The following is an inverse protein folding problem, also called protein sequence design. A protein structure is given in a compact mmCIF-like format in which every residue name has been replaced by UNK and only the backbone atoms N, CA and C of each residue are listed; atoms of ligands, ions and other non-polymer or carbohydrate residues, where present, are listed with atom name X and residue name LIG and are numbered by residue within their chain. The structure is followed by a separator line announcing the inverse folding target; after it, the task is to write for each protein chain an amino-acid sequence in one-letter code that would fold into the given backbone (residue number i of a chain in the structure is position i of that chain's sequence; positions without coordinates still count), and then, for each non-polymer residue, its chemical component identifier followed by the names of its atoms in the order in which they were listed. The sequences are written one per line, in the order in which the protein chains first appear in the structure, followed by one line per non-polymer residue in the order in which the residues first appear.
data_IF_666672782018
#
_entry.id   IF_666672782018
#
_cell.length_a   1.000
_cell.length_b   1.000
_cell.length_c   1.000
_cell.angle_alpha   90.00
_cell.angle_beta   90.00
_cell.angle_gamma   90.00
#
_symmetry.space_group_name_H-M   'P 1'
#
loop_
_entity.id
_entity.type
_entity.pdbx_description
1 polymer ?
#
# COMPACT_ATOMS: atom_id res chain seq x y z
N UNK A 1 24.42 18.50 24.75
CA UNK A 1 24.15 20.04 25.13
C UNK A 1 22.96 20.08 26.20
N UNK A 2 22.42 20.42 26.88
CA UNK A 2 21.25 21.09 27.63
C UNK A 2 21.04 22.22 27.99
N UNK A 3 19.76 22.82 27.73
CA UNK A 3 19.31 23.64 28.26
C UNK A 3 18.27 23.51 29.08
N UNK A 4 18.18 23.49 29.99
CA UNK A 4 17.59 22.94 31.37
C UNK A 4 16.40 24.00 32.16
N UNK A 5 16.82 25.05 31.94
CA UNK A 5 15.36 25.98 32.53
C UNK A 5 13.98 25.50 31.73
N UNK A 6 12.95 25.57 32.49
CA UNK A 6 11.61 24.57 32.43
C UNK A 6 10.86 25.12 30.98
N UNK A 7 11.43 26.69 30.54
CA UNK A 7 10.91 27.36 29.07
C UNK A 7 12.08 27.86 28.39
N UNK A 8 13.25 26.82 28.65
CA UNK A 8 14.56 27.18 27.84
C UNK A 8 14.36 26.49 26.47
N UNK A 9 15.04 27.29 24.99
CA UNK A 9 15.23 26.26 24.24
C UNK A 9 16.50 25.81 24.25
N UNK A 10 17.01 25.07 23.07
CA UNK A 10 18.00 24.88 22.68
C UNK A 10 18.50 25.12 21.34
N UNK A 11 19.00 26.14 21.29
CA UNK A 11 18.96 26.65 19.88
C UNK A 11 21.03 26.47 19.47
N UNK A 12 21.07 25.65 18.41
CA UNK A 12 22.45 25.20 17.78
C UNK A 12 22.41 26.11 16.28
N UNK A 13 23.23 26.91 16.43
CA UNK A 13 23.34 27.79 15.32
C UNK A 13 24.78 27.59 14.65
N UNK A 14 25.74 26.88 15.06
CA UNK A 14 26.78 26.41 14.44
C UNK A 14 26.91 24.57 15.21
N UNK A 15 27.58 23.72 14.17
CA UNK A 15 27.83 22.15 14.20
C UNK A 15 28.48 21.97 15.16
N UNK A 16 27.66 20.80 15.54
CA UNK A 16 28.54 20.31 16.68
C UNK A 16 28.61 18.61 16.37
N UNK A 17 29.80 18.71 16.65
CA UNK A 17 30.56 17.54 15.85
C UNK A 17 31.38 16.38 17.02
N UNK A 18 31.00 14.70 17.10
CA UNK A 18 31.75 13.97 17.79
C UNK A 18 32.97 13.04 16.95
N UNK A 19 33.66 12.83 17.61
CA UNK A 19 34.35 11.57 16.81
C UNK A 19 33.67 10.49 16.53
N UNK A 20 34.23 9.30 18.08
CA UNK A 20 33.27 8.11 17.62
C UNK A 20 32.65 8.19 19.43
N UNK A 21 32.29 9.29 19.45
CA UNK A 21 31.58 9.23 20.96
C UNK A 21 30.02 9.66 20.72
N UNK A 22 29.05 9.41 21.24
CA UNK A 22 27.59 10.04 21.02
C UNK A 22 27.54 11.44 21.16
N UNK A 23 26.46 12.23 20.75
CA UNK A 23 26.07 13.67 20.72
C UNK A 23 24.46 13.61 21.57
N UNK A 24 24.30 14.02 22.16
CA UNK A 24 23.21 14.62 23.10
C UNK A 24 22.65 15.76 23.21
N UNK A 25 21.23 16.36 22.74
CA UNK A 25 20.45 17.78 22.71
C UNK A 25 19.27 17.52 23.35
N UNK A 26 19.21 18.59 24.31
CA UNK A 26 18.13 18.57 25.08
C UNK A 26 17.77 20.11 25.47
N UNK A 27 16.64 20.59 24.71
CA UNK A 27 16.22 21.35 25.27
C UNK A 27 14.81 20.85 26.14
N UNK A 28 14.57 22.14 26.77
CA UNK A 28 13.40 21.40 27.75
C UNK A 28 11.82 22.46 27.06
N UNK A 29 12.04 22.96 26.43
CA UNK A 29 10.91 23.41 25.31
C UNK A 29 11.12 22.88 24.28
N UNK A 30 11.93 23.72 23.38
CA UNK A 30 11.89 23.56 21.86
C UNK A 30 13.49 23.20 21.76
N UNK A 31 13.54 22.29 20.63
CA UNK A 31 15.44 22.02 19.97
C UNK A 31 15.21 22.70 18.20
N UNK A 32 16.32 23.72 18.11
CA UNK A 32 16.02 24.74 17.13
C UNK A 32 17.32 24.39 16.47
N UNK A 33 17.71 23.30 15.60
CA UNK A 33 18.65 23.00 14.61
C UNK A 33 18.83 24.19 13.53
N UNK A 34 19.93 25.14 13.66
CA UNK A 34 19.63 26.40 12.58
C UNK A 34 20.31 26.09 11.25
N UNK A 35 20.40 27.66 10.41
CA UNK A 35 21.29 27.36 9.16
C UNK A 35 22.64 27.02 9.58
N UNK A 36 23.57 26.29 8.72
CA UNK A 36 24.99 25.48 9.55
C UNK A 36 25.17 25.01 10.59
N UNK A 37 24.36 24.33 11.35
CA UNK A 37 23.79 23.19 12.20
C UNK A 37 24.03 22.21 12.57
N UNK A 38 24.84 21.97 11.66
CA UNK A 38 25.58 20.65 11.33
C UNK A 38 25.83 19.59 12.47
N UNK A 39 24.38 18.50 12.81
CA UNK A 39 25.09 18.00 13.89
C UNK A 39 25.71 16.91 13.57
N UNK A 40 26.63 15.88 13.93
CA UNK A 40 27.34 15.00 13.38
C UNK A 40 28.48 13.95 14.69
N UNK A 41 27.89 12.78 14.64
CA UNK A 41 28.90 11.38 14.95
C UNK A 41 29.75 10.88 14.13
N UNK A 42 30.79 10.78 13.94
CA UNK A 42 31.54 9.67 13.25
C UNK A 42 31.25 8.07 14.12
N UNK A 43 32.08 7.23 13.52
CA UNK A 43 31.98 5.53 14.47
C UNK A 43 30.42 5.27 14.69
N UNK A 44 30.90 4.76 15.59
CA UNK A 44 29.27 3.95 16.38
C UNK A 44 28.79 4.56 16.89
N UNK A 45 29.00 6.24 16.93
CA UNK A 45 28.59 6.87 17.87
C UNK A 45 26.95 7.61 18.22
N UNK A 46 25.83 7.46 18.83
CA UNK A 46 24.51 7.51 18.58
C UNK A 46 24.50 8.79 18.65
N UNK A 47 23.28 9.37 18.23
CA UNK A 47 22.45 10.65 18.07
C UNK A 47 21.17 10.89 18.69
N UNK A 48 20.58 11.00 20.14
CA UNK A 48 19.47 11.66 21.08
C UNK A 48 19.43 13.33 20.95
N UNK A 49 18.24 13.60 20.26
CA UNK A 49 17.66 14.95 19.75
C UNK A 49 16.44 15.13 20.87
N UNK A 50 16.02 15.80 22.08
CA UNK A 50 15.23 15.70 22.39
C UNK A 50 14.24 16.93 23.39
N UNK A 51 13.41 17.45 22.67
CA UNK A 51 12.42 18.70 22.94
C UNK A 51 11.38 18.15 24.17
N UNK A 52 11.42 18.42 25.00
CA UNK A 52 10.53 18.02 26.37
C UNK A 52 9.07 18.45 26.41
N UNK A 53 9.17 19.85 26.43
CA UNK A 53 7.63 20.29 26.33
C UNK A 53 7.45 20.86 25.09
N UNK A 54 8.32 21.10 24.19
CA UNK A 54 7.89 21.65 23.00
C UNK A 54 8.53 21.30 21.68
N UNK A 55 9.05 21.36 20.24
CA UNK A 55 8.85 21.17 19.17
C UNK A 55 10.82 20.79 18.69
N UNK A 56 10.61 19.97 17.89
CA UNK A 56 12.05 19.95 17.51
C UNK A 56 11.78 20.78 15.88
N UNK A 57 12.76 21.50 15.74
CA UNK A 57 12.26 22.48 14.21
C UNK A 57 14.08 21.96 13.41
N UNK A 58 14.33 21.20 12.94
CA UNK A 58 15.72 21.46 11.57
C UNK A 58 14.87 22.46 10.81
N UNK A 59 16.07 23.67 10.57
CA UNK A 59 15.94 24.40 9.01
C UNK A 59 16.28 23.63 8.40
N UNK A 60 15.47 23.74 6.94
CA UNK A 60 15.81 22.89 5.66
C UNK A 60 17.55 23.09 5.50
N UNK A 61 17.79 21.87 4.95
CA UNK A 61 19.62 21.61 4.80
C UNK A 61 20.64 21.90 5.66
N UNK A 62 20.06 21.33 6.56
CA UNK A 62 20.81 20.97 8.58
C UNK A 62 20.85 19.38 8.76
N UNK A 63 22.11 18.99 8.24
CA UNK A 63 22.47 17.64 8.26
C UNK A 63 22.81 17.03 9.70
N UNK A 64 21.99 15.92 9.80
CA UNK A 64 22.08 15.24 11.46
C UNK A 64 22.83 13.70 10.67
N UNK A 65 23.61 13.98 11.36
CA UNK A 65 24.76 12.34 10.75
C UNK A 65 25.26 11.78 12.15
N UNK A 66 24.88 10.04 11.56
CA UNK A 66 25.92 9.21 11.86
C UNK A 66 26.66 8.50 11.23
N UNK A 67 27.49 7.55 11.58
CA UNK A 67 27.99 6.38 10.61
C UNK A 67 27.54 5.22 10.73
N UNK A 68 27.10 4.70 10.62
CA UNK A 68 26.09 3.36 11.23
C UNK A 68 25.52 3.37 12.74
N UNK A 69 25.41 4.66 13.44
CA UNK A 69 24.51 4.21 14.95
C UNK A 69 23.20 5.33 14.59
N UNK A 70 22.73 4.96 15.80
CA UNK A 70 21.04 4.96 15.71
C UNK A 70 21.07 6.04 15.77
N UNK A 71 19.59 6.85 15.85
CA UNK A 71 19.11 8.53 15.91
C UNK A 71 18.15 8.46 16.36
N UNK A 72 18.16 9.13 17.34
CA UNK A 72 16.52 9.43 18.23
C UNK A 72 16.11 10.77 18.09
N UNK A 73 15.32 10.85 17.70
CA UNK A 73 14.30 12.85 17.57
C UNK A 73 13.22 12.51 18.34
N UNK A 74 12.96 13.13 18.98
CA UNK A 74 12.08 13.28 20.35
C UNK A 74 11.58 14.70 20.42
N UNK A 75 9.97 15.10 20.16
CA UNK A 75 9.23 16.28 20.62
C UNK A 75 7.90 16.31 21.58
N UNK A 76 7.83 16.55 22.07
CA UNK A 76 6.06 16.75 22.73
C UNK A 76 5.33 16.86 21.87
N UNK A 77 5.41 18.29 21.03
CA UNK A 77 4.73 18.91 19.62
C UNK A 77 4.88 18.06 18.32
N UNK A 78 5.41 18.81 17.94
CA UNK A 78 5.77 18.42 16.71
C UNK A 78 7.39 18.05 16.17
N UNK A 79 7.71 17.62 15.51
CA UNK A 79 8.91 17.33 14.84
C UNK A 79 9.14 18.07 13.47
N UNK A 80 9.86 18.91 12.71
CA UNK A 80 10.33 19.04 11.35
C UNK A 80 11.89 18.14 10.89
N UNK A 81 11.59 17.92 9.95
CA UNK A 81 12.92 17.51 9.48
C UNK A 81 14.06 17.93 8.68
N UNK A 82 15.02 17.31 8.28
CA UNK A 82 15.96 17.55 7.02
C UNK A 82 17.03 16.97 7.20
N UNK A 83 17.43 16.15 6.31
CA UNK A 83 18.80 15.61 6.10
C UNK A 83 19.39 14.69 7.42
N UNK A 84 18.48 14.14 8.00
CA UNK A 84 19.07 13.00 8.88
C UNK A 84 19.30 11.50 8.38
N UNK A 85 20.37 11.47 8.55
CA UNK A 85 21.24 9.81 7.93
C UNK A 85 22.03 9.45 8.81
N UNK A 86 21.16 8.02 9.24
CA UNK A 86 22.23 6.94 10.12
C UNK A 86 22.72 6.20 9.43
N UNK A 87 22.81 6.42 8.49
CA UNK A 87 23.92 5.19 7.36
C UNK A 87 23.18 3.66 8.03
N UNK A 88 23.87 2.47 8.17
CA UNK A 88 23.11 1.55 8.30
C UNK A 88 22.85 1.65 9.93
N UNK A 89 22.19 2.85 10.47
CA UNK A 89 21.77 2.58 11.66
C UNK A 89 20.14 3.10 11.45
N UNK A 90 19.90 3.01 12.54
CA UNK A 90 17.94 3.06 12.73
C UNK A 90 17.87 4.63 13.21
N UNK A 91 16.54 4.83 12.81
CA UNK A 91 15.90 6.12 13.09
C UNK A 91 14.57 6.46 13.70
N UNK A 92 14.69 6.55 15.15
CA UNK A 92 13.26 6.57 15.10
C UNK A 92 12.81 8.26 15.44
N UNK A 93 11.67 8.89 14.90
CA UNK A 93 11.43 9.96 15.14
C UNK A 93 9.76 9.71 15.73
N UNK A 94 9.94 10.48 16.86
CA UNK A 94 8.50 11.03 17.67
C UNK A 94 8.00 12.41 17.89
N UNK A 95 6.72 13.34 18.05
CA UNK A 95 5.80 13.71 17.35
C UNK A 95 4.75 13.50 19.06
N UNK A 96 4.47 13.60 19.85
CA UNK A 96 3.75 12.66 21.03
C UNK A 96 2.05 13.32 21.17
N UNK A 97 1.78 14.83 20.52
CA UNK A 97 0.73 15.34 20.84
C UNK A 97 0.49 16.32 19.06
N UNK A 98 1.76 16.47 18.38
CA UNK A 98 1.39 16.81 16.90
C UNK A 98 1.88 16.05 15.98
N UNK A 99 3.04 16.59 14.48
CA UNK A 99 2.93 15.92 13.11
C UNK A 99 4.68 15.51 13.33
N UNK A 100 4.82 15.04 12.31
CA UNK A 100 6.32 15.21 11.38
C UNK A 100 5.80 15.14 10.10
N UNK A 101 6.99 16.95 9.97
CA UNK A 101 6.84 17.04 9.28
C UNK A 101 8.36 17.27 8.37
N UNK A 102 7.86 17.41 6.93
CA UNK A 102 8.95 18.03 5.52
C UNK A 102 9.60 19.48 6.10
N UNK A 103 10.61 19.60 5.76
CA UNK A 103 11.35 21.30 6.45
C UNK A 103 11.69 21.75 4.74
N UNK A 104 11.83 21.19 4.21
CA UNK A 104 12.43 21.51 2.28
C UNK A 104 13.15 20.37 0.91
N UNK A 105 12.70 20.48 0.09
CA UNK A 105 12.84 19.79 -0.83
C UNK A 105 14.19 19.30 -2.05
N UNK A 106 15.37 19.24 -1.15
CA UNK A 106 16.52 19.30 -1.47
C UNK A 106 16.77 18.03 -0.75
N UNK A 107 17.09 17.88 0.39
CA UNK A 107 17.69 16.77 0.82
C UNK A 107 16.39 16.00 1.34
N UNK A 108 16.93 14.30 1.31
CA UNK A 108 15.77 13.31 1.78
C UNK A 108 15.83 13.57 3.28
N UNK A 109 14.47 13.71 3.67
CA UNK A 109 14.30 13.96 5.25
C UNK A 109 14.83 12.60 6.36
N UNK A 110 14.95 11.26 5.47
CA UNK A 110 15.71 10.37 6.59
C UNK A 110 16.54 9.57 5.49
N UNK A 111 17.60 9.11 5.80
CA UNK A 111 18.22 7.75 5.12
C UNK A 111 18.54 7.11 6.49
N UNK A 112 18.26 5.76 6.59
CA UNK A 112 18.56 4.85 7.34
C UNK A 112 18.27 3.37 6.57
N UNK A 113 18.67 2.15 7.95
CA UNK A 113 18.94 1.10 7.49
C UNK A 113 17.01 0.89 7.80
N UNK A 114 16.41 1.22 8.93
CA UNK A 114 14.97 1.05 9.35
C UNK A 114 14.81 2.34 10.36
N UNK A 115 13.69 2.31 9.47
CA UNK A 115 12.81 3.91 9.96
C UNK A 115 11.81 3.84 10.87
N UNK A 116 11.32 4.41 12.33
CA UNK A 116 10.28 4.25 13.34
C UNK A 116 9.64 5.28 13.15
N UNK A 117 8.47 5.66 12.67
CA UNK A 117 7.49 7.03 13.13
C UNK A 117 6.55 7.09 13.34
N UNK A 118 6.22 8.38 14.75
CA UNK A 118 5.12 7.71 15.07
C UNK A 118 4.56 9.64 15.58
N UNK A 119 3.62 9.57 15.28
CA UNK A 119 2.96 11.06 15.40
C UNK A 119 1.78 11.02 15.91
N UNK A 120 0.94 11.77 17.30
CA UNK A 120 -0.03 11.78 17.30
C UNK A 120 -1.21 12.42 16.07
N UNK A 121 -1.20 13.35 15.04
CA UNK A 121 -1.55 13.45 14.42
C UNK A 121 -1.08 13.33 12.77
N UNK A 122 -0.08 13.53 12.29
CA UNK A 122 0.07 12.89 10.70
C UNK A 122 1.61 13.06 10.89
N UNK A 123 2.12 12.62 8.94
CA UNK A 123 3.30 12.28 9.20
C UNK A 123 3.66 12.70 7.70
N UNK A 124 3.98 13.79 7.17
CA UNK A 124 3.86 13.86 5.88
C UNK A 124 3.29 15.16 5.40
N UNK A 125 2.09 15.37 6.06
CA UNK A 125 0.73 16.09 5.80
C UNK A 125 0.32 16.75 5.30
N UNK A 126 1.96 17.06 4.88
CA UNK A 126 1.26 18.76 4.05
C UNK A 126 2.44 18.57 2.69
N UNK A 127 3.56 18.21 3.08
CA UNK A 127 4.86 17.35 1.87
C UNK A 127 4.49 16.35 2.13
N UNK A 128 5.21 15.33 1.63
CA UNK A 128 5.56 13.74 1.48
C UNK A 128 6.72 13.64 2.62
N UNK A 129 7.25 12.78 3.46
CA UNK A 129 8.60 12.57 3.83
C UNK A 129 9.20 11.75 2.25
N UNK A 130 10.53 12.82 2.37
CA UNK A 130 11.29 11.77 0.78
C UNK A 130 12.19 11.21 1.93
N UNK A 131 12.35 9.80 1.50
CA UNK A 131 13.03 8.73 2.35
C UNK A 131 14.15 8.24 1.70
N UNK A 132 14.91 7.08 1.87
CA UNK A 132 15.80 6.26 1.50
C UNK A 132 16.06 5.20 2.55
N UNK A 133 14.91 4.05 2.60
CA UNK A 133 14.83 3.61 4.24
C UNK A 133 14.70 2.06 3.85
N UNK A 134 15.65 0.70 3.74
CA UNK A 134 14.73 -0.22 3.64
C UNK A 134 13.72 -1.00 4.53
N UNK A 135 13.61 -0.77 5.54
CA UNK A 135 12.15 -0.99 6.28
C UNK A 135 11.63 0.18 7.05
N UNK A 136 10.27 0.06 7.15
CA UNK A 136 9.87 0.97 7.66
C UNK A 136 8.75 0.65 9.01
N UNK A 137 8.18 1.64 9.60
CA UNK A 137 7.11 1.32 10.31
C UNK A 137 6.40 2.91 10.90
N UNK A 138 5.39 3.10 10.64
CA UNK A 138 4.76 4.34 10.89
C UNK A 138 3.28 4.50 11.38
N UNK A 139 2.91 5.30 12.41
CA UNK A 139 1.93 5.40 13.19
C UNK A 139 1.76 6.56 13.53
N UNK A 140 0.37 6.95 12.78
CA UNK A 140 -0.08 8.64 13.08
C UNK A 140 -2.17 8.43 13.41
N UNK A 141 -3.08 9.55 13.46
CA UNK A 141 -4.42 9.47 13.36
C UNK A 141 -4.74 9.57 12.23
N UNK A 142 -5.31 11.05 12.26
CA UNK A 142 -6.01 11.62 11.96
C UNK A 142 -5.85 12.45 10.13
N UNK A 143 -4.00 13.25 10.48
CA UNK A 143 -3.51 13.51 9.47
C UNK A 143 -2.87 12.82 8.77
N UNK A 144 -3.15 11.62 8.32
CA UNK A 144 -2.30 10.41 7.28
C UNK A 144 -0.88 10.17 7.56
N UNK A 145 -0.82 9.31 6.79
CA UNK A 145 0.53 9.15 6.40
C UNK A 145 1.39 9.12 5.12
N UNK A 146 2.34 10.43 4.48
CA UNK A 146 2.96 10.10 3.19
C UNK A 146 4.16 10.38 3.45
N UNK A 147 4.81 9.41 2.47
CA UNK A 147 6.27 8.96 2.04
C UNK A 147 6.73 8.91 0.60
N UNK A 148 7.43 9.42 0.23
CA UNK A 148 8.50 8.95 -1.04
C UNK A 148 9.38 8.62 -0.54
N UNK A 149 9.41 7.22 -0.65
CA UNK A 149 11.08 6.65 -0.86
C UNK A 149 11.50 6.39 -1.82
N UNK A 150 13.19 6.44 -2.22
CA UNK A 150 13.88 6.94 -3.28
C UNK A 150 14.11 5.39 -4.27
N UNK A 151 14.22 4.23 -2.74
CA UNK A 151 14.20 3.02 -3.41
C UNK A 151 13.43 2.18 -2.84
N UNK A 152 13.73 0.89 -3.31
CA UNK A 152 12.75 -0.52 -2.69
C UNK A 152 12.28 -0.07 -1.50
N UNK A 153 11.23 -0.65 -0.86
CA UNK A 153 10.61 -0.25 0.78
C UNK A 153 10.21 -1.46 1.25
N UNK A 154 10.44 -1.89 2.29
CA UNK A 154 9.63 -3.30 3.32
C UNK A 154 9.23 -2.27 4.45
N UNK A 155 7.68 -2.72 4.49
CA UNK A 155 7.08 -2.77 5.75
C UNK A 155 7.24 -3.79 6.34
N UNK A 156 8.00 -3.33 7.77
CA UNK A 156 8.33 -4.50 8.58
C UNK A 156 8.14 -4.10 10.14
N UNK A 157 8.85 -4.95 10.43
CA UNK A 157 8.86 -5.02 12.63
C UNK A 157 10.62 -3.75 12.04
N UNK A 158 10.28 -2.77 12.70
CA UNK A 158 11.24 -1.96 13.20
C UNK A 158 11.51 -2.27 15.12
N UNK A 159 12.91 -2.93 14.98
CA UNK A 159 13.22 -3.53 16.48
C UNK A 159 13.72 -2.30 17.43
N UNK A 160 13.56 -2.47 18.55
CA UNK A 160 13.99 -1.28 19.64
C UNK A 160 15.14 -0.72 19.22
N UNK A 161 15.10 0.67 19.17
CA UNK A 161 16.19 1.35 18.96
C UNK A 161 16.60 2.33 19.74
N UNK A 162 18.35 1.68 19.89
CA UNK A 162 19.03 2.25 21.30
C UNK A 162 19.86 3.15 20.90
N UNK A 163 20.09 4.82 21.74
CA UNK A 163 21.05 5.69 21.92
C UNK A 163 21.52 5.52 23.31
N UNK A 164 22.90 6.35 23.10
CA UNK A 164 23.67 6.68 24.34
C UNK A 164 23.63 8.14 24.66
N UNK A 165 22.63 8.64 25.67
CA UNK A 165 22.51 9.42 26.20
C UNK A 165 23.51 10.05 27.22
N UNK A 166 24.50 10.88 26.58
CA UNK A 166 25.93 11.56 27.18
C UNK A 166 25.06 12.42 28.43
N UNK A 167 25.68 12.09 29.32
CA UNK A 167 25.31 12.54 30.96
C UNK A 167 26.40 13.93 31.21
N UNK A 168 25.90 15.36 31.87
CA UNK A 168 27.01 15.95 32.84
C UNK A 168 27.60 15.43 33.92
N UNK A 169 27.70 14.05 33.49
CA UNK A 169 28.98 13.52 34.33
C UNK A 169 30.20 12.34 33.25
N UNK A 170 30.12 13.15 32.07
CA UNK A 170 30.70 12.89 30.93
C UNK A 170 30.90 11.18 31.04
N UNK A 171 29.17 10.31 31.29
CA UNK A 171 29.02 9.20 31.00
C UNK A 171 28.11 8.92 29.93
N UNK A 172 27.99 8.01 29.57
CA UNK A 172 26.51 7.45 28.90
C UNK A 172 25.82 6.47 29.15
N UNK A 173 24.22 6.42 29.30
CA UNK A 173 23.27 5.97 29.93
C UNK A 173 22.68 5.50 28.55
N UNK A 174 22.66 4.44 28.61
CA UNK A 174 21.44 3.43 27.67
C UNK A 174 20.31 4.01 27.47
N UNK A 175 19.45 4.84 26.49
CA UNK A 175 18.36 5.12 26.27
C UNK A 175 17.35 4.33 25.17
N UNK A 176 16.23 3.39 25.64
CA UNK A 176 16.18 2.74 24.19
C UNK A 176 14.76 2.71 24.21
N UNK A 177 13.76 2.68 23.12
CA UNK A 177 12.60 2.67 22.96
C UNK A 177 11.89 1.49 23.91
N UNK A 178 10.40 1.53 23.99
CA UNK A 178 10.14 0.91 25.07
C UNK A 178 9.59 -0.21 24.44
N UNK A 179 9.29 -0.54 22.96
CA UNK A 179 9.00 -2.03 22.00
C UNK A 179 9.53 -1.63 20.48
N UNK A 180 9.47 -2.58 19.75
CA UNK A 180 9.59 -2.87 18.71
C UNK A 180 7.93 -2.52 18.41
N UNK A 181 8.28 -1.85 16.84
CA UNK A 181 7.05 -1.28 16.06
C UNK A 181 7.15 -2.10 14.94
N UNK A 182 6.16 -2.23 14.51
CA UNK A 182 5.84 -2.58 12.81
C UNK A 182 4.74 -1.85 12.10
N UNK A 183 3.76 -2.03 11.54
CA UNK A 183 2.93 -2.08 10.48
C UNK A 183 3.45 -0.15 9.75
N UNK A 184 2.20 0.56 8.79
CA UNK A 184 1.89 1.61 8.92
C UNK A 184 0.19 1.77 8.77
N UNK A 185 0.11 2.79 10.32
CA UNK A 185 -1.43 2.61 10.26
C UNK A 185 -1.87 4.22 10.64
N UNK A 186 -2.76 4.29 10.48
CA UNK A 186 -3.42 5.67 10.90
C UNK A 186 -4.78 5.23 11.33
N UNK A 187 -5.42 6.29 12.15
CA UNK A 187 -7.03 6.03 12.72
C UNK A 187 -7.82 6.35 11.49
N UNK A 188 -7.71 7.37 10.76
CA UNK A 188 -8.91 8.09 9.74
C UNK A 188 -8.24 8.99 8.66
N UNK A 189 -6.90 9.40 9.08
CA UNK A 189 -5.79 9.48 7.87
C UNK A 189 -6.13 9.23 6.62
N UNK A 190 -5.74 9.16 5.67
CA UNK A 190 -4.79 8.76 4.64
C UNK A 190 -3.51 8.51 4.41
N UNK A 191 -3.23 7.09 3.96
CA UNK A 191 -2.01 6.77 3.40
C UNK A 191 -1.57 6.44 2.38
N UNK A 192 -0.47 7.28 2.03
CA UNK A 192 0.28 7.97 0.74
C UNK A 192 1.49 7.03 0.82
N UNK A 193 2.14 5.78 -0.33
CA UNK A 193 3.17 5.66 0.18
C UNK A 193 3.91 5.00 -1.56
N UNK A 194 4.61 6.18 -1.90
CA UNK A 194 5.39 5.64 -3.28
C UNK A 194 6.91 5.60 -2.82
N UNK A 195 6.77 4.65 -3.77
CA UNK A 195 8.66 3.96 -4.09
C UNK A 195 9.14 4.95 -5.31
N UNK A 196 9.95 5.46 -5.62
CA UNK A 196 10.71 5.90 -7.12
C UNK A 196 11.50 4.91 -7.63
N UNK A 197 12.10 3.80 -6.91
CA UNK A 197 12.67 2.71 -7.34
C UNK A 197 12.23 1.11 -6.97
N UNK A 198 12.18 0.18 -7.33
CA UNK A 198 11.96 -1.28 -6.68
C UNK A 198 10.45 -1.03 -6.04
N UNK A 199 10.37 -2.50 -5.80
CA UNK A 199 9.37 -2.83 -5.03
C UNK A 199 9.02 -2.57 -4.03
N UNK A 200 7.57 -2.07 -3.52
CA UNK A 200 7.16 -2.29 -2.30
C UNK A 200 6.24 -3.56 -1.84
N UNK A 201 7.16 -3.88 -0.78
CA UNK A 201 6.78 -5.03 0.30
C UNK A 201 6.14 -5.17 1.81
N UNK A 202 5.14 -5.84 1.41
CA UNK A 202 4.07 -5.55 2.33
C UNK A 202 4.04 -6.69 3.52
N UNK A 203 5.06 -6.90 4.67
CA UNK A 203 5.08 -8.03 5.91
C UNK A 203 3.97 -7.59 6.81
N UNK A 204 3.63 -9.06 7.56
CA UNK A 204 3.23 -8.87 8.86
C UNK A 204 4.58 -8.51 9.60
N UNK A 205 3.97 -7.49 10.78
CA UNK A 205 4.93 -7.46 11.97
C UNK A 205 4.84 -7.81 13.20
N UNK A 206 5.37 -7.56 14.20
CA UNK A 206 5.30 -8.61 15.34
C UNK A 206 4.32 -8.84 16.16
N UNK A 207 3.33 -7.73 15.93
CA UNK A 207 2.06 -8.06 16.45
C UNK A 207 1.24 -9.12 16.07
N UNK A 208 1.78 -10.24 14.74
CA UNK A 208 1.16 -11.16 14.20
C UNK A 208 -0.70 -11.19 13.61
N UNK A 209 -0.88 -10.06 13.38
CA UNK A 209 -2.21 -10.07 13.13
C UNK A 209 -2.74 -9.72 11.34
N UNK A 210 -1.50 -10.48 10.46
CA UNK A 210 -1.38 -10.50 9.27
C UNK A 210 -1.85 -8.67 8.37
N UNK A 211 -1.49 -7.97 9.16
CA UNK A 211 -2.04 -6.61 8.31
C UNK A 211 -0.56 -5.46 8.52
N UNK A 212 -0.05 -5.05 7.62
CA UNK A 212 0.53 -4.27 7.22
C UNK A 212 0.64 -2.83 6.82
N UNK A 213 -0.68 -2.46 6.64
CA UNK A 213 -1.70 -1.69 6.38
C UNK A 213 -2.80 -1.24 6.94
N UNK A 214 -3.27 -0.18 7.82
CA UNK A 214 -4.59 -0.10 8.16
C UNK A 214 -4.75 1.13 8.64
N UNK A 215 -6.01 1.89 7.92
CA UNK A 215 -7.05 2.77 8.69
C UNK A 215 -8.35 2.67 8.60
N UNK A 216 -8.89 3.01 9.08
CA UNK A 216 -10.39 2.88 9.27
C UNK A 216 -11.56 3.87 8.46
N UNK A 217 -10.71 4.92 7.95
CA UNK A 217 -11.49 5.41 6.47
C UNK A 217 -10.92 6.41 5.55
N UNK A 218 -9.43 6.09 6.22
CA UNK A 218 -8.58 7.19 4.99
C UNK A 218 -8.55 6.55 4.08
N UNK A 219 -8.01 6.91 2.86
CA UNK A 219 -7.74 6.19 1.75
C UNK A 219 -6.53 5.60 2.00
N UNK A 220 -6.08 4.52 1.16
CA UNK A 220 -4.63 3.90 0.86
C UNK A 220 -4.47 4.17 -0.24
N UNK A 221 -3.38 4.81 -0.70
CA UNK A 221 -3.02 5.12 -2.31
C UNK A 221 -1.41 4.24 -2.05
N UNK A 222 -0.97 3.60 -3.05
CA UNK A 222 0.27 2.82 -2.80
C UNK A 222 0.86 2.63 -4.42
N UNK A 223 1.76 3.43 -4.54
CA UNK A 223 2.32 3.72 -5.72
C UNK A 223 3.90 3.18 -5.54
N UNK A 224 3.88 1.82 -6.25
CA UNK A 224 5.58 1.16 -6.59
C UNK A 224 5.99 1.22 -8.08
N UNK A 225 7.40 1.73 -7.85
CA UNK A 225 7.95 1.51 -9.58
C UNK A 225 8.16 -0.09 -9.88
N UNK A 226 8.34 -0.72 -9.58
CA UNK A 226 7.68 -2.20 -10.00
C UNK A 226 6.73 -2.96 -9.35
N UNK A 227 7.20 -3.83 -8.07
CA UNK A 227 6.07 -4.81 -7.69
C UNK A 227 5.54 -4.47 -6.63
N UNK A 228 4.11 -4.57 -6.51
CA UNK A 228 3.91 -4.24 -4.85
C UNK A 228 3.28 -5.96 -4.23
N UNK A 229 4.17 -6.56 -3.44
CA UNK A 229 4.11 -7.95 -2.47
C UNK A 229 3.37 -7.59 -1.73
N UNK A 230 2.43 -8.61 -1.64
CA UNK A 230 1.65 -8.50 -0.19
C UNK A 230 2.32 -10.48 0.33
N UNK A 231 2.76 -10.17 1.70
CA UNK A 231 2.41 -11.08 2.25
C UNK A 231 1.92 -10.78 3.82
N UNK A 232 0.87 -10.00 3.70
CA UNK A 232 -0.18 -9.14 4.61
C UNK A 232 -1.37 -8.04 3.90
N UNK A 233 -2.01 -7.86 5.33
CA UNK A 233 -3.25 -7.34 4.16
C UNK A 233 -2.86 -5.41 4.48
N UNK A 234 -3.81 -5.34 3.49
CA UNK A 234 -4.20 -3.81 3.01
C UNK A 234 -5.25 -3.66 3.43
N UNK A 235 -5.72 -2.89 4.83
CA UNK A 235 -7.15 -2.60 5.11
C UNK A 235 -7.61 -1.35 5.23
N UNK A 236 -8.23 -0.76 4.52
CA UNK A 236 -9.16 0.68 4.85
C UNK A 236 -10.60 0.42 5.05
N UNK A 237 -11.34 0.65 6.20
CA UNK A 237 -12.29 -0.16 6.81
C UNK A 237 -13.45 0.37 5.81
N UNK A 238 -13.40 1.84 5.20
CA UNK A 238 -14.04 2.54 4.28
C UNK A 238 -13.53 3.25 3.56
N UNK A 239 -12.63 3.75 3.49
CA UNK A 239 -11.65 4.78 2.20
C UNK A 239 -11.56 3.87 1.41
N UNK A 240 -11.12 4.73 -0.10
CA UNK A 240 -10.81 3.84 -1.55
C UNK A 240 -9.49 3.52 -1.17
N UNK A 241 -9.33 2.49 -1.72
CA UNK A 241 -8.15 1.73 -2.39
C UNK A 241 -7.49 1.92 -3.57
N UNK A 242 -6.09 2.66 -4.08
CA UNK A 242 -5.73 2.51 -4.83
C UNK A 242 -4.00 2.53 -5.23
N UNK A 243 -4.21 1.52 -5.97
CA UNK A 243 -2.52 0.46 -5.72
C UNK A 243 -2.15 0.30 -7.39
N UNK A 244 -0.96 1.06 -7.49
CA UNK A 244 -0.12 1.16 -8.87
C UNK A 244 0.93 0.30 -8.98
N UNK A 245 0.73 -0.54 -9.61
CA UNK A 245 2.28 -1.11 -10.13
C UNK A 245 3.27 -0.97 -11.28
N UNK A 246 3.85 0.35 -11.10
CA UNK A 246 4.05 0.89 -12.73
C UNK A 246 4.65 0.23 -13.69
N UNK A 247 5.99 -0.59 -13.54
CA UNK A 247 6.27 -1.23 -13.96
C UNK A 247 6.41 -3.05 -14.07
N UNK A 248 5.63 -3.41 -12.68
CA UNK A 248 5.40 -4.54 -12.21
C UNK A 248 4.34 -5.56 -12.14
N UNK A 249 4.15 -6.30 -10.99
CA UNK A 249 2.88 -7.37 -11.12
C UNK A 249 2.49 -6.72 -9.19
N UNK A 250 1.39 -6.85 -9.32
CA UNK A 250 0.40 -7.00 -7.71
C UNK A 250 0.14 -8.65 -7.30
N UNK A 251 1.37 -8.75 -6.67
CA UNK A 251 1.76 -10.45 -6.22
C UNK A 251 1.36 -10.70 -5.04
N UNK A 252 0.48 -11.62 -4.88
CA UNK A 252 0.30 -12.28 -3.75
C UNK A 252 1.45 -13.51 -3.31
N UNK A 253 2.26 -13.41 -2.05
CA UNK A 253 3.22 -14.08 -1.40
C UNK A 253 2.91 -14.73 -0.33
N UNK A 254 1.64 -14.91 -0.08
CA UNK A 254 1.35 -15.76 1.18
C UNK A 254 0.70 -17.11 0.57
N UNK A 255 0.65 -17.84 1.43
CA UNK A 255 0.13 -19.28 1.20
C UNK A 255 -1.44 -19.85 1.80
N UNK A 256 -2.26 -18.31 2.27
CA UNK A 256 -3.47 -19.23 2.88
C UNK A 256 -4.65 -18.38 2.41
N UNK A 257 -5.48 -18.39 1.92
CA UNK A 257 -6.87 -17.48 1.48
C UNK A 257 -7.10 -16.48 2.03
N UNK A 258 -6.55 -15.98 2.78
CA UNK A 258 -6.96 -14.52 3.91
C UNK A 258 -7.04 -13.46 2.97
N UNK A 259 -7.85 -12.64 2.63
CA UNK A 259 -8.28 -11.00 2.20
C UNK A 259 -6.96 -10.48 2.13
N UNK A 260 -6.49 -10.07 1.41
CA UNK A 260 -5.21 -9.18 1.48
C UNK A 260 -5.28 -7.78 0.88
N UNK A 261 -6.87 -7.45 0.23
CA UNK A 261 -7.13 -6.07 0.40
C UNK A 261 -8.89 -5.82 0.91
N UNK A 262 -8.75 -5.38 2.09
CA UNK A 262 -10.09 -5.27 2.35
C UNK A 262 -10.75 -3.49 2.37
N UNK A 263 -12.21 -3.31 1.56
CA UNK A 263 -12.53 -2.10 1.67
C UNK A 263 -14.23 -2.03 1.62
N UNK A 264 -14.82 -1.14 2.42
CA UNK A 264 -15.86 -0.96 1.41
C UNK A 264 -16.29 0.27 0.02
N UNK A 265 -15.38 0.85 0.38
CA UNK A 265 -15.01 1.86 -0.68
C UNK A 265 -14.57 0.80 -2.31
N UNK A 266 -14.20 2.08 -3.00
CA UNK A 266 -13.79 1.50 -5.16
C UNK A 266 -12.21 0.98 -4.35
N UNK A 267 -12.05 0.04 -4.88
CA UNK A 267 -10.72 -0.11 -4.79
C UNK A 267 -10.21 -0.13 -6.33
N UNK A 268 -9.17 0.19 -6.97
CA UNK A 268 -8.84 0.76 -8.19
C UNK A 268 -7.24 -0.21 -8.40
N UNK A 269 -6.93 -0.96 -8.71
CA UNK A 269 -5.51 -2.05 -8.88
C UNK A 269 -5.30 -1.20 -10.59
N UNK A 270 -3.85 -0.96 -10.34
CA UNK A 270 -3.64 -0.94 -11.64
C UNK A 270 -2.15 -1.71 -11.77
N UNK A 271 -1.98 -2.69 -12.95
CA UNK A 271 -0.11 -3.25 -12.84
C UNK A 271 0.13 -3.63 -14.70
N UNK A 272 1.16 -3.48 -14.65
CA UNK A 272 2.05 -3.75 -16.09
C UNK A 272 1.92 -4.96 -16.11
N UNK A 273 2.43 -5.91 -15.31
CA UNK A 273 3.03 -7.54 -15.43
C UNK A 273 1.77 -8.51 -14.73
N UNK A 274 0.61 -8.11 -14.36
CA UNK A 274 -0.08 -9.04 -13.60
C UNK A 274 -0.80 -8.47 -12.36
N UNK A 275 -2.09 -8.71 -12.03
CA UNK A 275 -2.69 -8.72 -10.70
C UNK A 275 -3.19 -10.32 -10.15
N UNK A 276 -2.34 -10.72 -9.16
CA UNK A 276 -2.60 -11.89 -8.73
C UNK A 276 -1.92 -12.88 -9.87
N UNK A 277 -1.79 -14.36 -9.90
CA UNK A 277 -1.35 -15.45 -10.56
C UNK A 277 -2.49 -16.85 -10.29
N UNK A 278 -2.16 -17.17 -11.32
CA UNK A 278 -3.43 -18.63 -11.10
C UNK A 278 -3.04 -19.65 -9.93
N UNK A 279 -4.10 -20.44 -9.80
CA UNK A 279 -3.99 -21.16 -8.37
C UNK A 279 -4.28 -20.71 -7.55
N UNK A 280 -3.70 -20.97 -5.62
CA UNK A 280 -3.60 -20.39 -5.10
C UNK A 280 -2.58 -19.39 -4.75
N UNK A 281 -2.65 -18.39 -5.72
CA UNK A 281 -1.98 -16.75 -5.44
C UNK A 281 -2.35 -16.11 -7.02
N UNK A 282 -3.85 -16.54 -6.85
CA UNK A 282 -4.78 -15.07 -6.46
C UNK A 282 -4.51 -13.63 -5.87
N UNK A 283 -5.27 -13.22 -5.98
CA UNK A 283 -5.06 -12.18 -5.23
C UNK A 283 -6.71 -12.05 -4.30
N UNK A 284 -6.48 -12.28 -3.40
CA UNK A 284 -7.75 -12.25 -2.18
C UNK A 284 -8.07 -11.32 -1.38
N UNK A 285 -9.77 -11.36 -1.49
CA UNK A 285 -9.80 -9.46 -1.87
C UNK A 285 -11.21 -9.84 -0.84
N UNK A 286 -11.54 -8.66 -0.21
CA UNK A 286 -13.26 -8.58 0.23
C UNK A 286 -13.20 -6.88 -0.06
N UNK A 287 -13.79 -6.96 -1.10
CA UNK A 287 -13.89 -5.63 -1.80
C UNK A 287 -15.59 -5.39 -1.88
N UNK A 288 -16.16 -4.25 -1.60
CA UNK A 288 -17.49 -4.00 -2.10
C UNK A 288 -17.68 -4.12 -3.72
N UNK A 289 -16.12 -2.97 -3.94
CA UNK A 289 -16.41 -2.44 -6.00
C UNK A 289 -14.61 -2.44 -6.31
N UNK A 290 -14.86 -2.88 -7.39
CA UNK A 290 -13.31 -3.35 -7.95
C UNK A 290 -13.28 -2.28 -9.46
N UNK A 291 -12.24 -1.99 -9.84
CA UNK A 291 -11.69 -1.32 -10.93
C UNK A 291 -10.47 -2.53 -11.08
N UNK A 292 -10.27 -2.97 -11.65
CA UNK A 292 -8.51 -3.62 -12.31
C UNK A 292 -7.90 -3.96 -13.70
N UNK A 293 -6.89 -3.43 -13.48
CA UNK A 293 -6.10 -3.28 -15.48
C UNK A 293 -5.12 -3.69 -15.24
N UNK A 294 -4.75 -4.69 -16.01
CA UNK A 294 -3.29 -4.95 -16.20
C UNK A 294 -3.20 -4.43 -17.94
N UNK A 295 -1.90 -3.53 -17.87
CA UNK A 295 -1.59 -2.96 -19.22
C UNK A 295 -1.08 -3.28 -19.94
N UNK A 296 -0.14 -4.40 -19.83
CA UNK A 296 1.21 -4.97 -20.99
C UNK A 296 1.27 -6.54 -21.06
N UNK A 297 1.10 -7.24 -19.56
CA UNK A 297 1.53 -8.41 -19.81
C UNK A 297 1.06 -9.08 -18.93
N UNK A 298 0.60 -11.12 -18.36
CA UNK A 298 0.48 -11.39 -17.82
C UNK A 298 -1.51 -11.10 -17.42
N UNK A 299 -1.74 -11.54 -16.40
CA UNK A 299 -3.42 -11.74 -15.82
C UNK A 299 -3.45 -11.27 -15.16
N UNK A 300 -5.12 -11.10 -14.94
CA UNK A 300 -5.95 -10.61 -13.88
C UNK A 300 -6.72 -11.62 -12.90
N UNK A 301 -6.21 -11.90 -11.47
CA UNK A 301 -6.67 -13.16 -10.66
C UNK A 301 -7.03 -12.78 -9.69
N UNK A 302 -8.50 -13.00 -9.52
CA UNK A 302 -9.20 -12.13 -7.82
C UNK A 302 -10.39 -13.07 -7.85
N UNK A 303 -10.00 -13.52 -6.49
CA UNK A 303 -11.10 -14.09 -5.61
C UNK A 303 -11.14 -13.30 -4.17
N UNK A 304 -12.47 -12.96 -4.30
CA UNK A 304 -13.03 -12.47 -3.80
C UNK A 304 -13.97 -12.86 -2.20
N UNK A 305 -14.20 -12.68 -1.14
CA UNK A 305 -14.90 -13.28 -0.03
C UNK A 305 -16.50 -13.44 -0.02
N UNK A 306 -16.98 -12.23 -0.96
CA UNK A 306 -18.49 -11.66 -0.18
C UNK A 306 -18.77 -11.22 -1.71
N UNK A 307 -19.85 -10.33 -2.06
CA UNK A 307 -20.74 -9.90 -2.95
C UNK A 307 -19.99 -8.66 -3.32
N UNK A 308 -19.41 -8.35 -4.65
CA UNK A 308 -18.64 -7.90 -5.69
C UNK A 308 -19.15 -7.25 -6.73
N UNK A 309 -19.28 -5.97 -7.01
CA UNK A 309 -19.62 -5.24 -8.12
C UNK A 309 -18.41 -4.47 -9.06
N UNK A 310 -18.08 -5.47 -10.10
CA UNK A 310 -17.38 -5.14 -10.74
C UNK A 310 -17.71 -3.49 -11.90
N UNK A 311 -16.69 -2.65 -11.75
CA UNK A 311 -16.70 -1.46 -12.42
C UNK A 311 -15.51 -1.26 -13.62
N UNK A 312 -15.08 -2.29 -13.83
CA UNK A 312 -14.39 -2.61 -14.84
C UNK A 312 -13.07 -3.77 -14.69
N UNK A 313 -13.01 -4.46 -15.29
CA UNK A 313 -11.29 -5.79 -15.73
C UNK A 313 -10.86 -5.44 -16.85
N UNK A 314 -9.78 -4.64 -17.26
CA UNK A 314 -8.81 -5.01 -18.14
C UNK A 314 -7.53 -5.54 -18.28
N UNK A 315 -7.51 -6.51 -19.30
CA UNK A 315 -5.96 -6.78 -19.80
C UNK A 315 -5.78 -6.17 -21.04
N UNK A 316 -4.89 -5.43 -21.29
CA UNK A 316 -4.97 -4.39 -22.37
C UNK A 316 -3.93 -4.72 -23.46
N UNK A 317 -2.88 -6.02 -22.45
CA UNK A 317 -2.07 -6.70 -24.08
C UNK A 317 -1.37 -8.02 -23.34
N UNK A 318 -0.69 -8.82 -24.13
CA UNK A 318 0.15 -10.24 -23.82
C UNK A 318 -0.49 -11.22 -23.53
N UNK A 319 -1.93 -10.86 -23.82
CA UNK A 319 -3.20 -12.17 -24.35
C UNK A 319 -3.31 -12.95 -22.65
N UNK A 320 -3.28 -11.82 -21.50
CA UNK A 320 -3.59 -11.87 -20.40
C UNK A 320 -4.71 -12.57 -20.10
N UNK A 321 -5.47 -13.54 -19.23
CA UNK A 321 -6.73 -13.93 -19.06
C UNK A 321 -6.97 -12.95 -17.96
N UNK A 322 -8.61 -13.05 -17.98
CA UNK A 322 -9.22 -12.82 -16.49
C UNK A 322 -10.10 -13.60 -15.86
N UNK A 323 -9.70 -13.49 -14.66
CA UNK A 323 -10.46 -14.81 -13.35
C UNK A 323 -10.74 -13.79 -12.24
N UNK A 324 -12.19 -14.44 -12.47
CA UNK A 324 -12.79 -13.93 -10.87
C UNK A 324 -13.45 -14.93 -10.12
N UNK A 325 -13.07 -15.11 -8.82
CA UNK A 325 -14.03 -16.07 -8.23
C UNK A 325 -14.66 -15.18 -7.61
N UNK A 326 -15.82 -15.43 -6.98
CA UNK A 326 -16.48 -14.94 -5.68
C UNK A 326 -17.02 -15.89 -4.90
N UNK A 327 -16.91 -15.85 -4.14
CA UNK A 327 -17.39 -16.92 -2.70
C UNK A 327 -18.72 -17.15 -2.47
N UNK A 328 -18.73 -16.27 -1.85
CA UNK A 328 -20.04 -15.41 -0.94
C UNK A 328 -20.78 -14.50 -1.73
N UNK A 329 -21.98 -14.76 -1.72
CA UNK A 329 -22.85 -13.36 -2.57
C UNK A 329 -22.61 -13.09 -4.14
N UNK A 330 -23.24 -11.82 -4.75
CA UNK A 330 -23.31 -12.44 -5.82
C UNK A 330 -22.24 -11.49 -6.82
N UNK A 331 -22.11 -11.21 -7.41
CA UNK A 331 -21.11 -10.60 -8.58
C UNK A 331 -22.33 -9.91 -9.26
N UNK A 332 -21.79 -8.39 -9.44
CA UNK A 332 -22.46 -7.09 -10.78
C UNK A 332 -21.27 -6.71 -11.47
N UNK A 333 -20.98 -7.35 -12.82
CA UNK A 333 -20.34 -6.78 -14.12
C UNK A 333 -20.94 -5.39 -14.35
N UNK A 334 -21.09 -3.99 -13.39
CA UNK A 334 -21.50 -3.31 -13.63
C UNK A 334 -20.89 -2.29 -14.57
N UNK A 335 -19.38 -2.68 -15.11
CA UNK A 335 -18.23 -1.79 -15.93
C UNK A 335 -17.51 -3.34 -16.95
N UNK A 336 -17.31 -2.60 -17.76
CA UNK A 336 -16.49 -3.94 -19.04
C UNK A 336 -15.70 -4.87 -18.68
N UNK A 337 -15.70 -5.85 -18.87
CA UNK A 337 -14.80 -6.99 -18.60
C UNK A 337 -14.01 -7.25 -19.75
N UNK A 338 -13.08 -7.09 -19.95
CA UNK A 338 -12.13 -7.22 -21.21
C UNK A 338 -11.13 -8.40 -21.35
N UNK A 339 -10.74 -8.96 -21.94
CA UNK A 339 -9.51 -9.87 -21.85
C UNK A 339 -8.20 -9.83 -22.95
N UNK A 340 -7.53 -9.38 -23.32
CA UNK A 340 -7.10 -8.87 -24.65
C UNK A 340 -6.71 -10.06 -25.30
N UNK A 341 -6.73 -10.13 -26.90
CA UNK A 341 -5.98 -11.12 -27.15
C UNK A 341 -6.66 -12.55 -27.33
N UNK A 342 -5.76 -13.19 -27.10
CA UNK A 342 -6.11 -15.01 -26.59
C UNK A 342 -6.27 -14.71 -25.55
N UNK A 343 -6.58 -14.19 -24.54
CA UNK A 343 -6.75 -14.13 -23.32
C UNK A 343 -8.26 -14.37 -23.09
N UNK A 344 -8.78 -15.91 -22.29
CA UNK A 344 -9.61 -16.34 -21.35
C UNK A 344 -10.09 -15.03 -20.14
N UNK A 345 -11.38 -15.78 -20.38
CA UNK A 345 -12.31 -14.85 -19.50
C UNK A 345 -13.02 -15.87 -18.42
N UNK A 346 -12.86 -15.87 -17.16
CA UNK A 346 -13.31 -16.99 -16.08
C UNK A 346 -14.23 -15.96 -15.42
N UNK A 347 -15.61 -16.27 -15.09
CA UNK A 347 -16.50 -15.36 -13.75
C UNK A 347 -16.78 -16.09 -13.12
N UNK A 348 -16.92 -16.88 -11.71
CA UNK A 348 -17.74 -17.38 -11.19
C UNK A 348 -18.03 -16.45 -9.65
N UNK A 349 -19.61 -16.42 -9.81
CA UNK A 349 -20.68 -16.34 -8.55
C UNK A 349 -21.08 -18.13 -7.91
N UNK A 350 -19.60 -18.06 -6.65
CA UNK A 350 -19.96 -19.45 -6.28
C UNK A 350 -21.18 -20.09 -5.59
N UNK A 351 -21.82 -19.09 -4.60
CA UNK A 351 -22.77 -19.19 -4.34
C UNK A 351 -23.71 -18.26 -4.35
N UNK A 352 -23.60 -16.75 -5.33
CA UNK A 352 -24.30 -16.45 -5.58
C UNK A 352 -25.19 -16.24 -7.18
N UNK A 353 -25.63 -15.18 -7.58
CA UNK A 353 -26.07 -14.63 -8.84
C UNK A 353 -24.89 -14.07 -9.59
N UNK A 354 -24.94 -14.08 -10.83
CA UNK A 354 -24.15 -13.39 -11.99
C UNK A 354 -24.79 -12.26 -12.56
N UNK A 355 -24.82 -11.28 -12.36
CA UNK A 355 -25.55 -9.95 -13.17
C UNK A 355 -24.43 -9.34 -14.25
N UNK A 356 -24.64 -9.19 -15.64
CA UNK A 356 -24.22 -8.83 -16.37
C UNK A 356 -24.12 -7.74 -17.06
N UNK A 357 -23.99 -6.50 -16.98
CA UNK A 357 -24.80 -4.82 -17.27
C UNK A 357 -23.64 -4.17 -17.86
N UNK A 358 -22.45 -4.60 -17.94
CA UNK A 358 -22.01 -3.78 -19.43
C UNK A 358 -21.19 -4.92 -19.65
N UNK A 359 -20.77 -5.01 -21.20
CA UNK A 359 -20.05 -5.82 -22.11
C UNK A 359 -18.79 -6.55 -21.77
N UNK A 360 -18.82 -7.95 -21.89
CA UNK A 360 -17.77 -9.10 -21.11
C UNK A 360 -17.19 -9.30 -22.77
N UNK A 361 -15.85 -9.27 -23.30
CA UNK A 361 -15.28 -9.63 -24.45
C UNK A 361 -14.05 -10.09 -23.93
N UNK A 362 -13.74 -11.10 -25.06
CA UNK A 362 -12.26 -11.29 -25.29
C UNK A 362 -12.26 -11.46 -27.38
N UNK A 363 -11.16 -10.98 -27.56
CA UNK A 363 -10.64 -10.96 -28.56
C UNK A 363 -10.66 -12.28 -29.38
N UNK A 364 -10.17 -13.30 -28.86
CA UNK A 364 -9.94 -14.94 -29.28
C UNK A 364 -9.67 -16.07 -28.08
N UNK A 365 -9.98 -15.41 -26.79
CA UNK A 365 -10.06 -16.32 -26.10
C UNK A 365 -11.34 -17.02 -25.86
N UNK A 366 -11.31 -17.63 -24.83
CA UNK A 366 -12.58 -18.51 -24.55
C UNK A 366 -13.80 -17.87 -23.04
N UNK A 367 -14.38 -17.49 -23.29
CA UNK A 367 -15.15 -17.07 -22.19
C UNK A 367 -16.50 -17.75 -21.41
N UNK A 368 -16.35 -18.09 -19.89
CA UNK A 368 -17.06 -18.87 -18.85
C UNK A 368 -17.34 -18.05 -17.71
N UNK A 369 -18.73 -18.05 -17.74
CA UNK A 369 -19.25 -17.20 -16.69
C UNK A 369 -20.23 -18.70 -16.29
N UNK A 370 -20.10 -18.29 -14.64
CA UNK A 370 -20.63 -19.29 -13.81
C UNK A 370 -21.27 -18.84 -12.48
N UNK A 371 -22.90 -19.00 -12.33
CA UNK A 371 -23.21 -18.85 -11.22
C UNK A 371 -24.01 -19.88 -10.63
N UNK A 372 -24.06 -19.85 -9.18
CA UNK A 372 -24.89 -20.84 -8.46
C UNK A 372 -26.24 -21.02 -8.14
N UNK A 373 -26.98 -19.22 -8.58
CA UNK A 373 -28.02 -19.26 -8.72
C UNK A 373 -28.63 -18.53 -10.00
N UNK A 374 -29.11 -17.46 -10.23
CA UNK A 374 -29.25 -16.69 -11.78
C UNK A 374 -27.82 -16.41 -12.18
N UNK A 375 -27.58 -16.61 -13.28
CA UNK A 375 -27.26 -15.73 -14.59
C UNK A 375 -27.92 -14.65 -15.76
N UNK A 376 -27.88 -13.68 -15.14
CA UNK A 376 -28.53 -12.86 -15.55
C UNK A 376 -27.67 -11.92 -16.78
N UNK A 377 -28.02 -11.97 -17.99
CA UNK A 377 -27.30 -11.24 -19.13
C UNK A 377 -28.57 -9.60 -19.69
N UNK A 378 -28.00 -8.72 -18.99
CA UNK A 378 -28.27 -7.34 -19.44
C UNK A 378 -27.43 -6.79 -20.17
N UNK A 379 -26.35 -7.15 -20.62
CA UNK A 379 -25.33 -6.70 -22.19
C UNK A 379 -25.14 -7.82 -22.44
N UNK A 380 -24.20 -7.51 -23.51
CA UNK A 380 -23.31 -8.15 -24.64
C UNK A 380 -22.18 -9.17 -23.92
N UNK A 381 -22.17 -10.29 -24.46
CA UNK A 381 -20.99 -11.11 -24.22
C UNK A 381 -20.28 -11.98 -25.51
N UNK A 382 -19.30 -11.47 -25.85
CA UNK A 382 -19.01 -11.59 -27.03
C UNK A 382 -17.08 -12.38 -27.23
N UNK A 383 -16.98 -13.08 -27.65
CA UNK A 383 -15.73 -13.53 -28.40
C UNK A 383 -15.17 -13.26 -29.99
N UNK A 384 -14.20 -12.67 -30.36
CA UNK A 384 -14.08 -13.33 -31.24
C UNK A 384 -13.45 -14.07 -31.61
N UNK A 385 -13.24 -14.79 -32.74
CA UNK A 385 -12.27 -16.00 -33.42
C UNK A 385 -12.85 -17.07 -33.19
N UNK A 386 -11.62 -18.20 -32.52
CA UNK A 386 -12.47 -19.54 -32.16
C UNK A 386 -12.73 -19.99 -31.23
N UNK A 387 -12.63 -18.81 -30.17
CA UNK A 387 -12.81 -18.91 -28.49
C UNK A 387 -14.56 -19.00 -28.61
N UNK A 388 -14.75 -19.79 -27.60
CA UNK A 388 -16.34 -20.57 -27.20
C UNK A 388 -16.82 -19.69 -26.17
N UNK A 389 -17.78 -20.21 -25.72
CA UNK A 389 -19.10 -18.82 -25.01
C UNK A 389 -19.64 -20.08 -24.31
N UNK A 390 -19.24 -20.11 -22.35
CA UNK A 390 -19.69 -21.36 -22.16
C UNK A 390 -20.48 -20.62 -20.92
N UNK A 391 -22.00 -20.78 -20.53
CA UNK A 391 -23.04 -20.76 -19.40
C UNK A 391 -23.18 -21.54 -18.87
N UNK A 392 -23.12 -21.53 -17.38
CA UNK A 392 -23.44 -22.72 -16.42
C UNK A 392 -24.27 -22.06 -14.83
N UNK A 393 -25.24 -22.01 -15.02
CA UNK A 393 -26.50 -21.00 -13.57
C UNK A 393 -27.62 -22.41 -13.66
N UNK A 394 -28.22 -22.22 -12.16
CA UNK A 394 -29.39 -22.89 -12.22
C UNK A 394 -30.77 -22.40 -12.80
N UNK A 395 -30.79 -20.90 -13.17
CA UNK A 395 -31.53 -20.43 -13.95
C UNK A 395 -30.72 -19.19 -14.78
N UNK A 396 -30.47 -19.43 -16.38
CA UNK A 396 -29.83 -18.69 -16.94
C UNK A 396 -31.10 -17.53 -17.80
N UNK A 397 -31.24 -16.14 -17.83
CA UNK A 397 -31.83 -14.97 -18.14
C UNK A 397 -31.09 -13.89 -19.02
N UNK A 398 -31.74 -13.64 -20.22
CA UNK A 398 -31.17 -12.50 -20.65
C UNK A 398 -32.72 -11.34 -21.27
N UNK A 399 -32.04 -10.45 -21.39
CA UNK A 399 -32.78 -9.02 -21.69
C UNK A 399 -32.83 -9.33 -23.43
N UNK A 400 -33.96 -8.83 -23.84
CA UNK A 400 -34.33 -8.81 -25.44
C UNK A 400 -32.92 -7.93 -26.05
N UNK A 401 -32.11 -7.32 -25.44
CA UNK A 401 -31.06 -6.24 -26.23
C UNK A 401 -29.42 -7.11 -25.84
N UNK A 402 -29.57 -8.06 -25.00
CA UNK A 402 -28.25 -8.96 -24.61
C UNK A 402 -27.90 -9.82 -26.29
N UNK A 403 -26.98 -9.75 -26.40
CA UNK A 403 -26.53 -10.82 -27.39
C UNK A 403 -25.22 -11.29 -26.76
N UNK A 404 -24.95 -12.92 -27.41
CA UNK A 404 -24.20 -13.51 -27.13
C UNK A 404 -23.54 -13.86 -28.67
N UNK A 405 -22.52 -13.51 -28.76
CA UNK A 405 -21.40 -13.75 -30.29
C UNK A 405 -20.47 -14.38 -30.03
N UNK A 406 -20.17 -15.78 -31.02
CA UNK A 406 -19.13 -15.84 -31.34
C UNK A 406 -18.19 -15.77 -33.05
N UNK A 407 -17.50 -15.56 -33.10
CA UNK A 407 -16.96 -15.66 -35.01
C UNK A 407 -17.41 -17.28 -35.30
N UNK A 408 -16.25 -18.05 -34.79
CA UNK A 408 -16.21 -19.45 -35.20
C UNK A 408 -16.24 -20.77 -34.46
N UNK A 409 -16.13 -19.81 -32.96
CA UNK A 409 -16.22 -21.01 -31.78
C UNK A 409 -18.12 -21.30 -31.70
N UNK A 410 -17.87 -22.49 -30.40
CA UNK A 410 -19.19 -22.82 -30.22
C UNK A 410 -19.83 -22.18 -28.85
N UNK A 411 -21.22 -21.88 -28.72
CA UNK A 411 -21.86 -21.14 -27.25
C UNK A 411 -22.69 -22.39 -26.53
N UNK A 412 -22.39 -22.39 -25.45
CA UNK A 412 -23.03 -23.68 -24.17
C UNK A 412 -23.71 -22.72 -23.59
N UNK A 413 -24.84 -23.43 -23.12
CA UNK A 413 -25.85 -23.04 -22.46
C UNK A 413 -26.04 -23.95 -21.45
N UNK A 414 -25.68 -23.80 -19.70
CA UNK A 414 -26.32 -25.12 -19.34
C UNK A 414 -27.32 -24.56 -18.31
N UNK A 415 -28.69 -25.08 -18.17
CA UNK A 415 -29.26 -23.88 -16.87
C UNK A 415 -29.80 -25.63 -15.91
N UNK A 416 -30.17 -25.57 -14.95
CA UNK A 416 -30.66 -26.95 -14.12
C UNK A 416 -32.34 -26.73 -14.28
N UNK A 417 -32.80 -25.07 -14.59
CA UNK A 417 -33.96 -24.45 -14.51
C UNK A 417 -34.28 -24.03 -16.27
N UNK A 418 -35.06 -23.27 -16.17
CA UNK A 418 -35.00 -22.41 -17.22
C UNK A 418 -34.28 -21.62 -18.05
N UNK A 419 -34.05 -21.38 -19.10
CA UNK A 419 -33.56 -20.77 -20.42
C UNK A 419 -34.21 -19.65 -21.15
N UNK A 420 -33.97 -18.32 -20.62
CA UNK A 420 -34.38 -17.10 -21.44
C UNK A 420 -33.23 -16.51 -21.95
N UNK A 421 -33.66 -16.23 -23.30
CA UNK A 421 -32.67 -15.89 -24.46
C UNK A 421 -32.22 -14.83 -24.91
N UNK A 422 -31.81 -14.14 -25.23
CA UNK A 422 -31.56 -13.08 -26.22
C UNK A 422 -31.10 -12.85 -27.40
N UNK A 423 -30.32 -12.23 -27.89
CA UNK A 423 -29.72 -13.01 -29.28
C UNK A 423 -28.62 -13.95 -29.01
N UNK A 424 -28.35 -14.71 -29.66
CA UNK A 424 -27.68 -16.13 -29.98
C UNK A 424 -26.84 -15.95 -31.10
N UNK A 425 -25.91 -15.57 -31.49
CA UNK A 425 -24.73 -15.58 -32.75
C UNK A 425 -23.46 -16.08 -33.05
N UNK A 426 -23.49 -17.10 -34.12
CA UNK A 426 -22.36 -17.55 -34.68
C UNK A 426 -22.10 -16.94 -35.94
N UNK A 427 -21.02 -16.14 -35.95
CA UNK A 427 -20.60 -15.74 -37.56
C UNK A 427 -20.32 -16.51 -38.36
N UNK A 428 -20.31 -17.48 -39.00
CA UNK A 428 -19.22 -17.91 -40.67
C UNK A 428 -18.30 -16.87 -40.91
#
# INVERSE_FOLDING_TARGET
LHASGVSSDLVIAAGVRSGSGSVTLLGARDVRLETGAAVQTAGVGTLDVEAVTGSLVMVDNVPVLTAGGNIRLWAAVDVTLSGVSAGAGSVTVRAVTGSIHDAGATLLDVQASALRMMAAVGIGAADALDTAVTTLAAAATTGGIRVTDVDALTLDTVAVVSVSRVSLAATVNALADSAATSDVTATSGAIELTTLAGSLTLNDGVNADARAIVTTTGAITLTAAQDIVFAASVVSASGNLTLTAQTGAMIDATVGEGALLVTTGDATLTAATGIGAAGALDLDTTLGRVTATNTLSGGLFLHETDTLTVLGLATLAGDGPVSLLVDLGDVTLAGAVIAHGAGNLFIRAAAGSLTVEAPVESTSGHLTLRAAQTLHLAADVATGGAGTVNFEANLITATLTSDVTTATGDIRFASATDIVLGGVITTQ
#
